data_IF_932273685656
#
_entry.id   IF_932273685656
#
_cell.length_a   1.000
_cell.length_b   1.000
_cell.length_c   1.000
_cell.angle_alpha   90.00
_cell.angle_beta   90.00
_cell.angle_gamma   90.00
#
_symmetry.space_group_name_H-M   'P 1'
#
loop_
_entity.id
_entity.type
_entity.pdbx_description
1 polymer ?
#
# COMPACT_ATOMS: atom_id res chain seq x y z
N UNK A 1 14.87 11.93 -7.93
CA UNK A 1 14.68 13.32 -7.84
C UNK A 1 13.99 14.06 -7.24
N UNK A 2 12.58 13.41 -7.90
CA UNK A 2 10.87 14.09 -7.65
C UNK A 2 10.86 13.59 -6.38
N UNK A 3 10.54 12.31 -6.29
CA UNK A 3 10.39 11.73 -5.02
C UNK A 3 11.25 12.20 -3.50
N UNK A 4 12.68 12.39 -3.42
CA UNK A 4 13.56 13.30 -2.61
C UNK A 4 13.18 14.59 -2.19
N UNK A 5 12.78 14.97 -3.01
CA UNK A 5 12.55 16.36 -3.15
C UNK A 5 10.83 16.60 -2.68
N UNK A 6 10.46 15.67 -3.20
CA UNK A 6 8.61 15.41 -2.37
C UNK A 6 8.76 15.16 -1.07
N UNK A 7 9.67 14.34 -0.61
CA UNK A 7 9.47 13.80 1.24
C UNK A 7 10.05 14.68 2.16
N UNK A 8 10.93 15.82 1.58
CA UNK A 8 11.60 17.09 2.18
C UNK A 8 10.55 18.25 2.51
N UNK A 9 9.36 18.43 0.89
CA UNK A 9 8.32 19.03 1.36
C UNK A 9 7.08 18.71 1.95
N UNK A 10 6.73 17.77 1.87
CA UNK A 10 5.38 16.44 2.71
C UNK A 10 6.36 15.04 3.01
N UNK A 11 5.81 15.13 4.61
CA UNK A 11 6.70 13.73 4.67
C UNK A 11 5.35 12.54 4.32
N UNK A 12 5.65 11.45 3.49
CA UNK A 12 4.95 10.50 3.13
C UNK A 12 4.58 9.93 4.13
N UNK A 13 3.34 9.25 3.84
CA UNK A 13 2.91 7.92 4.68
C UNK A 13 3.96 7.11 5.08
N UNK A 14 4.35 6.53 6.05
CA UNK A 14 5.81 5.16 6.04
C UNK A 14 4.73 3.94 5.28
N UNK A 15 3.88 3.87 5.39
CA UNK A 15 2.85 3.10 4.76
C UNK A 15 3.24 3.04 2.82
N UNK A 16 3.07 3.87 2.36
CA UNK A 16 3.28 4.41 1.07
C UNK A 16 4.19 3.71 0.22
N UNK A 17 4.22 2.82 -0.54
CA UNK A 17 5.32 1.70 -1.31
C UNK A 17 5.52 2.38 -3.04
N UNK A 18 4.42 2.92 -2.98
CA UNK A 18 4.33 3.85 -4.59
C UNK A 18 5.07 4.78 -4.79
N UNK A 19 6.03 4.87 -5.91
CA UNK A 19 7.06 5.80 -6.35
C UNK A 19 7.57 6.32 -5.20
N UNK A 20 8.40 5.35 -4.47
CA UNK A 20 9.29 5.83 -3.11
C UNK A 20 10.20 4.58 -3.51
N UNK A 21 11.46 4.50 -2.97
CA UNK A 21 12.91 3.72 -2.47
C UNK A 21 12.56 2.91 -1.47
N UNK A 22 11.77 1.91 -1.75
CA UNK A 22 11.32 0.82 -0.88
C UNK A 22 11.43 -0.67 -1.59
N UNK A 23 10.73 -1.46 -0.83
CA UNK A 23 10.81 -2.80 -1.08
C UNK A 23 9.96 -3.51 -2.19
N UNK A 24 9.00 -1.94 -2.56
CA UNK A 24 7.80 -2.18 -3.42
C UNK A 24 6.56 -2.50 -2.57
N UNK A 25 5.83 -3.03 -3.83
CA UNK A 25 4.67 -3.75 -3.20
C UNK A 25 4.30 -5.24 -2.74
N UNK A 26 5.94 -6.00 -2.43
CA UNK A 26 6.19 -7.39 -2.12
C UNK A 26 5.84 -7.30 -0.49
N UNK A 27 5.47 -6.80 0.21
CA UNK A 27 5.69 -6.23 1.48
C UNK A 27 3.93 -6.30 1.96
N UNK A 28 3.12 -5.66 0.82
CA UNK A 28 1.35 -5.05 1.29
C UNK A 28 1.39 -6.40 1.26
N UNK A 29 2.05 -7.72 -0.48
CA UNK A 29 0.81 -8.73 -0.86
C UNK A 29 1.34 -9.92 0.24
N UNK A 30 2.89 -10.20 0.93
CA UNK A 30 2.89 -11.27 1.85
C UNK A 30 1.95 -10.46 3.42
N UNK A 31 1.90 -9.44 3.83
CA UNK A 31 0.86 -9.11 4.50
C UNK A 31 -0.61 -9.19 4.15
N UNK A 32 -1.21 -8.90 3.49
CA UNK A 32 -2.39 -9.00 2.58
C UNK A 32 -2.73 -10.81 2.83
N UNK A 33 -1.83 -11.38 2.14
CA UNK A 33 -1.65 -13.25 2.13
C UNK A 33 -1.59 -13.68 3.34
N UNK A 34 -0.76 -12.91 4.51
CA UNK A 34 -0.75 -13.07 5.96
C UNK A 34 -2.26 -13.17 6.55
N UNK A 35 -3.08 -12.20 6.68
CA UNK A 35 -4.55 -11.98 7.43
C UNK A 35 -5.30 -12.74 6.34
N UNK A 36 -5.11 -13.08 5.40
CA UNK A 36 -6.53 -13.80 4.60
C UNK A 36 -6.04 -15.28 5.42
N UNK A 37 -4.54 -15.62 5.68
CA UNK A 37 -4.91 -16.93 6.30
C UNK A 37 -4.66 -17.14 7.37
N UNK A 38 -4.45 -16.10 8.06
CA UNK A 38 -5.25 -16.25 9.47
C UNK A 38 -6.68 -16.37 9.68
N UNK A 39 -7.24 -15.17 8.91
CA UNK A 39 -9.13 -15.45 8.80
C UNK A 39 -9.27 -16.37 8.18
N UNK A 40 -9.02 -17.56 7.59
CA UNK A 40 -9.37 -18.68 7.52
C UNK A 40 -8.91 -19.67 8.28
N UNK A 41 -7.73 -19.62 8.78
CA UNK A 41 -7.70 -19.69 9.90
C UNK A 41 -8.66 -20.37 11.27
N UNK A 42 -8.84 -19.36 11.54
CA UNK A 42 -9.87 -18.57 12.53
C UNK A 42 -11.39 -18.63 12.28
N UNK A 43 -11.63 -19.05 11.06
CA UNK A 43 -13.12 -19.26 10.38
C UNK A 43 -13.81 -18.09 10.63
N UNK A 44 -13.09 -16.73 10.63
CA UNK A 44 -13.62 -15.70 10.52
C UNK A 44 -13.92 -15.03 9.43
N UNK A 45 -14.88 -13.99 8.71
CA UNK A 45 -15.25 -12.85 7.98
C UNK A 45 -13.95 -12.05 7.48
N UNK A 46 -13.54 -11.82 6.69
CA UNK A 46 -12.85 -10.44 6.21
C UNK A 46 -13.29 -10.19 4.96
N UNK A 47 -13.48 -8.87 5.62
CA UNK A 47 -13.61 -7.28 4.18
C UNK A 47 -12.11 -7.14 3.82
N UNK A 48 -12.30 -7.02 2.35
CA UNK A 48 -11.35 -6.28 1.90
C UNK A 48 -11.80 -5.34 1.07
N UNK A 49 -11.56 -4.07 0.51
CA UNK A 49 -11.80 -2.96 -0.08
C UNK A 49 -10.09 -2.58 -0.91
N UNK A 50 -10.86 -2.32 -2.15
CA UNK A 50 -9.35 -1.94 -3.39
C UNK A 50 -10.34 -0.65 -3.91
N UNK A 51 -9.35 0.22 -3.51
CA UNK A 51 -9.51 1.86 -4.00
C UNK A 51 -8.99 2.57 -4.90
N UNK A 52 -9.03 2.91 -5.68
CA UNK A 52 -8.67 3.62 -6.95
C UNK A 52 -8.74 5.01 -7.18
N UNK A 53 -8.36 5.90 -7.75
CA UNK A 53 -8.62 7.45 -8.18
C UNK A 53 -8.38 7.24 -9.83
N UNK A 54 -9.64 7.28 -10.01
CA UNK A 54 -9.79 7.91 -11.67
C UNK A 54 -9.07 9.24 -12.02
N UNK A 55 -7.93 8.84 -12.83
CA UNK A 55 -7.49 9.93 -13.34
C UNK A 55 -6.64 10.73 -13.03
N UNK A 56 -6.12 9.81 -12.19
CA UNK A 56 -4.85 10.42 -10.99
C UNK A 56 -3.72 11.20 -11.27
N UNK A 57 -3.78 11.07 -12.63
CA UNK A 57 -2.44 12.16 -13.13
C UNK A 57 -2.97 13.59 -14.15
N UNK A 58 -4.14 13.44 -14.26
CA UNK A 58 -4.88 14.47 -15.62
C UNK A 58 -5.38 15.57 -15.09
N UNK A 59 -5.29 15.88 -13.75
CA UNK A 59 -5.05 17.49 -13.05
C UNK A 59 -3.88 17.76 -12.67
#
# INVERSE_FOLDING_TARGET
ILTARLTKACPLNPRQRGFIRAAGCSENLKLLQTIIRSAKREHRPLGVVFVDIAKAFDT
#
